data_IF_531017354298
#
_entry.id   IF_531017354298
#
_cell.length_a   1.000
_cell.length_b   1.000
_cell.length_c   1.000
_cell.angle_alpha   90.00
_cell.angle_beta   90.00
_cell.angle_gamma   90.00
#
_symmetry.space_group_name_H-M   'P 1'
#
loop_
_entity.id
_entity.type
_entity.pdbx_description
1 polymer ?
#
# COMPACT_ATOMS: atom_id res chain seq x y z
N UNK A 1 -4.10 -8.08 17.08
CA UNK A 1 -3.37 -7.77 16.22
C UNK A 1 -2.34 -8.74 16.46
N UNK A 2 -1.73 -8.52 17.58
CA UNK A 2 -0.37 -10.06 17.79
C UNK A 2 -0.81 -10.76 17.58
N UNK A 3 -1.98 -11.69 17.46
CA UNK A 3 -2.46 -13.43 16.71
C UNK A 3 -1.96 -12.98 15.23
N UNK A 4 -2.25 -11.60 14.91
CA UNK A 4 -2.15 -11.61 13.09
C UNK A 4 -0.43 -11.68 12.73
N UNK A 5 0.42 -10.84 13.60
CA UNK A 5 1.40 -10.38 13.62
C UNK A 5 2.25 -11.96 13.67
N UNK A 6 1.87 -12.72 14.57
CA UNK A 6 2.47 -14.22 14.56
C UNK A 6 2.22 -15.07 13.74
N UNK A 7 0.83 -14.88 13.06
CA UNK A 7 0.77 -15.89 11.67
C UNK A 7 1.81 -15.07 10.68
N UNK A 8 1.65 -14.22 10.61
CA UNK A 8 2.87 -13.09 9.63
C UNK A 8 4.33 -13.99 9.66
N UNK A 9 4.37 -14.02 11.45
CA UNK A 9 5.89 -14.13 11.13
C UNK A 9 5.87 -16.01 11.16
N UNK A 10 5.03 -16.44 11.40
CA UNK A 10 5.41 -18.14 11.55
C UNK A 10 5.42 -18.27 9.54
N UNK A 11 4.34 -17.71 8.73
CA UNK A 11 4.69 -17.84 7.29
C UNK A 11 5.69 -17.65 6.51
N UNK A 12 6.61 -16.28 7.41
CA UNK A 12 7.44 -16.09 6.84
C UNK A 12 8.90 -17.02 7.18
N UNK A 13 8.82 -17.20 8.42
CA UNK A 13 10.01 -18.52 8.46
C UNK A 13 9.31 -19.87 7.48
N UNK A 14 8.37 -20.60 7.40
CA UNK A 14 8.45 -21.34 6.37
C UNK A 14 8.68 -20.61 4.81
N UNK A 15 8.17 -20.06 4.19
CA UNK A 15 8.75 -19.15 3.32
C UNK A 15 10.60 -18.96 3.23
N UNK A 16 11.19 -18.76 4.06
CA UNK A 16 12.73 -18.84 4.64
C UNK A 16 13.32 -20.16 4.35
N UNK A 17 12.30 -21.04 5.21
CA UNK A 17 12.77 -22.42 4.91
C UNK A 17 12.55 -23.07 3.21
N UNK A 18 11.52 -22.66 3.13
CA UNK A 18 11.00 -23.38 1.52
C UNK A 18 11.70 -22.78 0.25
N UNK A 19 12.39 -21.42 0.34
CA UNK A 19 13.05 -20.73 -0.89
C UNK A 19 14.55 -21.45 -0.86
N UNK A 20 15.39 -21.58 0.23
CA UNK A 20 16.28 -22.56 0.16
C UNK A 20 16.13 -23.82 -0.31
N UNK A 21 14.93 -24.28 -0.44
CA UNK A 21 15.27 -25.75 -0.97
C UNK A 21 15.56 -26.14 -2.55
N UNK A 22 16.66 -27.20 -2.91
CA UNK A 22 16.85 -27.50 -4.09
C UNK A 22 15.71 -27.69 -5.34
N UNK A 23 14.72 -28.27 -5.03
CA UNK A 23 13.66 -28.19 -5.76
C UNK A 23 12.29 -27.36 -6.03
N UNK A 24 12.70 -26.30 -5.10
CA UNK A 24 12.54 -24.77 -5.49
C UNK A 24 13.57 -23.74 -6.33
N UNK A 25 14.14 -24.25 -6.06
CA UNK A 25 15.10 -23.39 -6.66
C UNK A 25 15.25 -23.82 -8.20
N UNK A 26 15.14 -25.52 -8.32
CA UNK A 26 14.96 -25.94 -9.65
C UNK A 26 13.52 -25.38 -10.57
N UNK A 27 12.65 -24.96 -9.57
CA UNK A 27 11.67 -24.75 -10.62
C UNK A 27 10.94 -23.13 -11.34
N UNK A 28 11.51 -22.39 -11.70
CA UNK A 28 12.14 -20.96 -11.86
C UNK A 28 10.49 -20.52 -11.58
N UNK A 29 9.83 -20.54 -11.93
CA UNK A 29 8.25 -20.32 -11.51
C UNK A 29 7.41 -20.27 -10.36
N UNK A 30 7.63 -21.29 -9.86
CA UNK A 30 7.58 -21.53 -7.87
C UNK A 30 8.55 -20.86 -7.48
N UNK A 31 9.81 -20.58 -7.73
CA UNK A 31 11.16 -19.97 -6.80
C UNK A 31 10.45 -17.85 -7.15
N UNK A 32 10.20 -17.58 -8.25
CA UNK A 32 9.69 -16.49 -8.19
C UNK A 32 8.44 -16.15 -7.79
N UNK A 33 7.54 -16.84 -7.16
CA UNK A 33 6.83 -16.49 -6.45
C UNK A 33 6.75 -16.48 -5.18
N UNK A 34 7.41 -17.71 -4.72
CA UNK A 34 7.97 -17.52 -3.30
C UNK A 34 8.90 -16.36 -3.05
N UNK A 35 9.60 -16.16 -3.69
CA UNK A 35 10.58 -15.02 -3.63
C UNK A 35 10.09 -13.79 -3.38
N UNK A 36 8.70 -12.95 -4.30
CA UNK A 36 8.00 -12.39 -4.14
C UNK A 36 7.21 -12.44 -3.15
N UNK A 37 6.52 -13.50 -2.45
CA UNK A 37 5.60 -13.42 -1.22
C UNK A 37 7.14 -13.54 -0.14
N UNK A 38 8.35 -13.42 0.14
CA UNK A 38 9.26 -13.77 1.11
C UNK A 38 9.17 -12.02 0.96
N UNK A 39 9.66 -11.64 -0.27
CA UNK A 39 9.33 -9.76 0.11
C UNK A 39 8.85 -9.36 0.87
N UNK A 40 7.84 -9.44 0.13
CA UNK A 40 6.50 -9.47 0.22
C UNK A 40 6.18 -9.17 2.21
N UNK A 41 6.44 -10.30 2.45
CA UNK A 41 6.48 -10.51 3.97
C UNK A 41 7.59 -10.00 4.82
N UNK A 42 8.89 -9.91 4.17
CA UNK A 42 9.99 -9.63 5.04
C UNK A 42 9.66 -8.27 5.47
N UNK A 43 9.22 -7.24 4.46
CA UNK A 43 8.95 -6.20 4.67
C UNK A 43 8.20 -5.83 6.37
N UNK A 44 7.14 -5.93 6.35
CA UNK A 44 5.94 -6.12 7.35
C UNK A 44 6.97 -6.99 8.94
N UNK A 45 7.74 -8.29 8.43
CA UNK A 45 8.56 -9.00 9.79
C UNK A 45 9.50 -7.97 10.43
N UNK A 46 9.97 -6.83 9.24
CA UNK A 46 11.22 -6.06 9.76
C UNK A 46 10.38 -5.37 10.82
N UNK A 47 9.00 -4.75 10.41
CA UNK A 47 8.31 -3.87 11.31
C UNK A 47 7.83 -4.17 12.47
N UNK A 48 7.71 -5.37 12.37
CA UNK A 48 6.90 -6.27 13.72
C UNK A 48 8.18 -6.14 14.72
N UNK A 49 9.64 -6.17 13.85
CA UNK A 49 10.73 -6.52 15.05
C UNK A 49 11.27 -5.27 15.49
N UNK A 50 10.96 -4.27 14.52
CA UNK A 50 10.66 -2.50 15.15
C UNK A 50 9.61 -2.71 16.74
N UNK A 51 8.86 -2.80 16.74
CA UNK A 51 7.64 -2.76 16.77
C UNK A 51 7.87 -3.53 18.56
N UNK A 52 8.33 -4.87 18.00
CA UNK A 52 8.56 -5.47 20.08
C UNK A 52 9.48 -5.20 20.06
N UNK A 53 11.16 -4.29 19.44
CA UNK A 53 12.01 -3.86 20.04
C UNK A 53 11.27 -2.52 21.14
N UNK A 54 10.93 -1.38 20.93
CA UNK A 54 10.07 -0.63 21.21
C UNK A 54 9.32 -1.22 22.61
N UNK A 55 8.58 -2.18 22.01
CA UNK A 55 7.74 -2.51 23.39
C UNK A 55 8.48 -3.33 24.33
N UNK A 56 9.45 -3.74 24.16
CA UNK A 56 10.85 -4.17 25.11
C UNK A 56 11.45 -2.81 25.78
N UNK A 57 11.73 -2.02 25.39
CA UNK A 57 12.49 -0.66 25.58
C UNK A 57 11.17 0.21 26.57
N UNK A 58 9.81 0.24 25.78
CA UNK A 58 8.90 0.38 27.11
C UNK A 58 9.02 0.10 28.13
N UNK A 59 8.95 -2.08 28.29
CA UNK A 59 8.74 -2.00 29.11
C UNK A 59 10.46 -1.98 30.56
N UNK A 60 11.56 -2.21 29.88
CA UNK A 60 12.30 -1.71 30.59
C UNK A 60 12.14 -0.75 31.17
N UNK A 61 12.24 0.44 31.30
CA UNK A 61 11.71 2.15 31.24
C UNK A 61 10.99 2.00 32.35
N UNK A 62 9.93 1.31 32.51
CA UNK A 62 8.75 0.85 33.56
C UNK A 62 9.13 -0.02 34.49
N UNK A 63 10.38 -0.68 34.24
CA UNK A 63 11.04 -1.50 35.65
C UNK A 63 11.87 -0.20 36.28
N UNK A 64 12.65 0.03 35.39
CA UNK A 64 13.37 1.45 36.06
C UNK A 64 12.66 2.30 36.79
N UNK A 65 11.68 2.57 36.37
CA UNK A 65 10.39 3.79 37.31
C UNK A 65 9.80 2.89 38.36
N UNK A 66 9.97 1.67 38.77
CA UNK A 66 9.50 0.73 40.16
C UNK A 66 10.37 0.40 41.04
N UNK A 67 11.69 0.63 40.16
CA UNK A 67 12.99 -0.35 41.10
C UNK A 67 14.01 0.84 41.70
N UNK A 68 14.09 1.98 40.74
CA UNK A 68 15.25 2.90 41.03
C UNK A 68 14.76 4.29 42.05
N UNK A 69 15.92 4.71 42.52
CA UNK A 69 15.80 5.98 43.68
C UNK A 69 16.52 7.14 43.37
N UNK A 70 17.01 7.21 42.24
CA UNK A 70 17.90 8.20 41.51
C UNK A 70 17.18 8.93 40.59
N UNK A 71 17.04 10.27 41.15
CA UNK A 71 16.38 11.04 40.39
C UNK A 71 16.79 11.12 39.26
N UNK A 72 18.00 11.62 38.57
CA UNK A 72 18.38 11.56 37.07
C UNK A 72 17.90 10.53 36.71
N UNK A 73 17.99 9.09 36.61
CA UNK A 73 17.90 7.69 35.85
C UNK A 73 16.21 8.26 35.89
N UNK A 74 15.64 8.54 36.70
CA UNK A 74 13.91 8.38 36.79
C UNK A 74 13.73 9.25 36.00
N UNK A 75 14.14 11.01 35.86
CA UNK A 75 13.83 11.71 34.68
C UNK A 75 13.74 10.91 33.32
N UNK A 76 15.05 11.06 33.56
CA UNK A 76 15.70 10.03 31.76
C UNK A 76 14.72 8.72 31.53
N UNK A 77 14.27 8.09 32.15
CA UNK A 77 13.37 6.65 32.32
C UNK A 77 12.20 7.18 32.26
N UNK A 78 11.86 8.24 32.29
CA UNK A 78 10.56 8.80 32.03
C UNK A 78 9.92 9.62 30.65
N UNK A 79 11.64 10.24 30.02
CA UNK A 79 11.98 10.84 29.15
C UNK A 79 11.31 9.70 27.88
N UNK A 80 12.00 8.70 27.66
CA UNK A 80 12.35 7.44 27.19
C UNK A 80 11.01 6.77 26.87
N UNK A 81 10.48 6.48 28.12
CA UNK A 81 9.05 5.69 28.08
C UNK A 81 7.63 6.78 27.14
N UNK A 82 7.89 8.20 27.72
CA UNK A 82 6.91 9.27 26.90
C UNK A 82 7.47 9.04 25.41
N UNK A 83 8.57 8.92 25.03
CA UNK A 83 9.12 8.51 23.56
C UNK A 83 8.47 7.48 22.90
N UNK A 84 9.22 6.88 23.93
CA UNK A 84 8.79 5.21 23.14
C UNK A 84 7.08 4.69 22.87
N UNK A 85 6.66 5.47 24.39
CA UNK A 85 4.69 5.41 23.77
C UNK A 85 4.15 6.22 22.68
N UNK A 86 5.02 7.38 22.04
CA UNK A 86 4.23 8.44 21.20
C UNK A 86 5.44 6.77 19.73
N UNK A 87 6.11 6.99 19.58
CA UNK A 87 6.34 5.72 18.55
C UNK A 87 5.89 4.53 18.75
N UNK A 88 5.47 3.36 19.67
CA UNK A 88 4.81 2.07 19.39
C UNK A 88 3.66 2.81 18.90
N UNK A 89 2.81 3.73 18.91
CA UNK A 89 1.23 4.51 18.72
C UNK A 89 1.41 4.46 16.71
N UNK A 90 2.63 5.11 16.33
CA UNK A 90 2.54 5.26 15.12
C UNK A 90 2.93 3.53 14.39
N UNK A 91 3.72 3.03 14.80
CA UNK A 91 4.20 1.58 14.20
C UNK A 91 2.78 1.23 14.12
N UNK A 92 2.28 1.01 15.51
CA UNK A 92 0.74 0.13 15.23
C UNK A 92 0.10 0.94 14.50
N UNK A 93 -0.30 1.90 14.14
CA UNK A 93 -0.89 2.36 13.13
C UNK A 93 -0.33 2.17 11.48
N UNK A 94 0.99 2.15 10.92
CA UNK A 94 1.89 1.52 10.03
C UNK A 94 1.32 0.19 9.87
N UNK A 95 1.45 -0.72 11.17
CA UNK A 95 1.12 -2.23 11.34
C UNK A 95 0.08 -2.36 10.74
N UNK A 96 -1.02 -1.43 11.24
CA UNK A 96 -2.68 -2.35 10.29
C UNK A 96 -3.12 -1.52 9.21
N UNK A 97 -2.17 -0.80 8.99
CA UNK A 97 -2.49 -0.66 7.39
C UNK A 97 -1.48 -1.58 6.64
N UNK A 98 -0.19 -2.16 6.68
CA UNK A 98 0.37 -3.52 6.07
C UNK A 98 -0.34 -4.44 6.54
N UNK A 99 -0.94 -4.70 7.01
CA UNK A 99 -1.91 -5.96 7.71
C UNK A 99 -3.24 -5.94 6.40
N UNK A 100 -3.41 -4.75 6.32
CA UNK A 100 -4.73 -5.17 5.06
C UNK A 100 -4.27 -5.98 3.71
N UNK A 101 -4.95 -7.06 3.70
CA UNK A 101 -4.36 -7.55 2.74
C UNK A 101 -4.29 -7.09 0.94
N UNK A 102 -3.26 -7.43 0.52
CA UNK A 102 -2.95 -6.94 -0.93
C UNK A 102 -4.22 -7.58 -2.33
N UNK A 103 -4.94 -6.90 -1.78
CA UNK A 103 -5.82 -7.03 -2.94
C UNK A 103 -4.78 -7.76 -4.42
N UNK A 104 -5.03 -9.12 -5.02
CA UNK A 104 -4.03 -9.33 -6.43
C UNK A 104 -4.30 -8.11 -7.31
N UNK A 105 -5.63 -7.79 -7.32
CA UNK A 105 -5.65 -6.37 -8.56
C UNK A 105 -4.86 -4.92 -7.73
N UNK A 106 -4.57 -4.91 -6.67
CA UNK A 106 -3.79 -3.46 -6.51
C UNK A 106 -2.69 -2.99 -7.07
N UNK A 107 -1.82 -3.91 -7.64
CA UNK A 107 -0.89 -4.13 -8.24
C UNK A 107 -1.35 -3.73 -10.13
N UNK A 108 -2.52 -4.14 -10.39
CA UNK A 108 -2.40 -3.56 -11.58
C UNK A 108 -2.95 -2.46 -12.09
N UNK A 109 -3.26 -2.25 -13.61
CA UNK A 109 -3.55 -0.50 -14.12
C UNK A 109 -4.95 -0.10 -13.76
N UNK A 110 -5.49 0.54 -13.43
CA UNK A 110 -6.70 0.80 -13.17
C UNK A 110 -7.42 1.43 -14.55
N UNK A 111 -8.72 1.18 -15.03
CA UNK A 111 -9.52 1.74 -15.96
C UNK A 111 -10.84 2.51 -15.49
N UNK A 112 -10.60 3.52 -15.28
CA UNK A 112 -11.47 4.73 -14.57
C UNK A 112 -12.80 4.96 -15.82
N UNK A 113 -14.01 4.83 -15.71
CA UNK A 113 -14.80 5.39 -16.82
C UNK A 113 -15.89 6.77 -16.14
N UNK A 114 -16.05 7.55 -16.56
CA UNK A 114 -16.81 8.69 -16.17
C UNK A 114 -17.35 8.95 -16.80
N UNK A 115 -18.67 8.84 -16.17
CA UNK A 115 -20.76 9.17 -17.05
C UNK A 115 -21.33 10.18 -16.52
N UNK A 116 -21.80 10.89 -17.10
CA UNK A 116 -22.51 12.03 -16.93
C UNK A 116 -23.82 11.68 -16.74
N UNK A 117 -24.11 11.60 -15.45
CA UNK A 117 -25.65 11.50 -14.87
C UNK A 117 -26.83 12.04 -15.58
N UNK A 118 -27.71 12.22 -14.20
CA UNK A 118 -28.99 13.25 -14.48
C UNK A 118 -28.50 14.60 -14.10
N UNK A 119 -28.80 15.29 -14.97
CA UNK A 119 -28.84 16.89 -15.05
C UNK A 119 -28.26 17.61 -16.59
N UNK A 120 -27.75 16.87 -17.76
CA UNK A 120 -27.67 17.69 -19.06
C UNK A 120 -26.51 17.99 -18.01
N UNK A 121 -26.19 19.47 -19.20
CA UNK A 121 -24.81 20.29 -19.09
C UNK A 121 -24.28 20.23 -17.57
N UNK A 122 -25.15 20.43 -16.28
CA UNK A 122 -23.99 20.58 -14.68
C UNK A 122 -23.60 19.39 -14.72
N UNK A 123 -24.75 18.13 -14.97
CA UNK A 123 -24.24 16.20 -14.80
C UNK A 123 -22.63 16.23 -15.53
N UNK A 124 -22.49 16.95 -16.63
CA UNK A 124 -21.15 16.71 -17.53
C UNK A 124 -20.04 17.58 -17.35
N UNK A 125 -20.29 19.06 -16.79
CA UNK A 125 -18.99 19.89 -16.65
C UNK A 125 -18.56 19.11 -15.53
N UNK A 126 -19.44 18.35 -14.30
CA UNK A 126 -18.90 17.88 -13.29
C UNK A 126 -18.08 16.41 -13.79
N UNK A 127 -18.78 15.94 -14.38
CA UNK A 127 -18.09 14.54 -14.99
C UNK A 127 -16.40 14.86 -15.30
N UNK A 128 -16.32 16.73 -16.02
CA UNK A 128 -15.29 17.28 -16.18
C UNK A 128 -14.47 17.77 -15.29
N UNK A 129 -14.37 17.79 -14.31
CA UNK A 129 -14.15 18.53 -13.36
C UNK A 129 -13.52 17.32 -12.31
N UNK A 130 -14.00 15.76 -12.23
CA UNK A 130 -13.76 14.64 -11.89
C UNK A 130 -12.84 14.27 -12.41
N UNK A 131 -12.98 14.31 -14.22
CA UNK A 131 -11.63 14.06 -14.95
C UNK A 131 -10.23 14.60 -14.41
N UNK A 132 -10.37 16.01 -14.71
CA UNK A 132 -9.26 17.12 -14.56
C UNK A 132 -8.98 16.90 -12.96
N UNK A 133 -9.48 16.30 -11.61
CA UNK A 133 -8.83 16.21 -10.67
C UNK A 133 -8.54 14.97 -10.95
N UNK A 134 -8.73 13.99 -10.92
CA UNK A 134 -8.29 12.51 -10.99
C UNK A 134 -6.82 12.62 -12.05
N UNK A 135 -6.78 13.32 -13.12
CA UNK A 135 -5.73 13.32 -14.00
C UNK A 135 -4.59 14.15 -13.01
N UNK A 136 -5.19 15.14 -12.25
CA UNK A 136 -3.82 15.97 -11.69
C UNK A 136 -3.54 15.25 -10.66
N UNK A 137 -4.32 14.28 -9.45
CA UNK A 137 -3.71 14.19 -8.54
C UNK A 137 -3.10 12.48 -9.38
N UNK A 138 -3.46 12.00 -10.21
CA UNK A 138 -2.40 10.46 -10.70
C UNK A 138 -1.16 11.01 -11.33
N UNK A 139 -1.23 12.16 -12.04
CA UNK A 139 -0.05 12.74 -12.56
C UNK A 139 1.01 13.34 -10.92
N UNK A 140 0.63 13.80 -9.91
CA UNK A 140 0.74 13.91 -8.89
C UNK A 140 1.92 12.60 -8.10
N UNK A 141 1.32 11.37 -8.53
CA UNK A 141 1.59 10.92 -7.79
C UNK A 141 2.54 9.77 -8.50
N UNK A 142 3.19 10.31 -9.84
CA UNK A 142 4.06 10.03 -10.76
C UNK A 142 3.74 8.93 -11.71
N UNK A 143 2.12 8.96 -11.92
CA UNK A 143 1.41 7.64 -12.66
C UNK A 143 1.01 8.52 -13.98
N UNK A 144 1.26 7.44 -14.86
CA UNK A 144 0.71 8.23 -16.68
C UNK A 144 -0.95 7.99 -16.09
N UNK A 145 -1.51 9.28 -16.83
CA UNK A 145 -2.91 9.14 -17.57
C UNK A 145 -2.98 8.97 -19.38
N UNK A 146 -3.91 8.03 -19.52
CA UNK A 146 -4.20 7.66 -20.69
C UNK A 146 -5.19 7.54 -20.98
N UNK A 147 -5.56 8.43 -21.93
CA UNK A 147 -7.66 8.88 -22.97
C UNK A 147 -7.58 7.57 -23.68
N UNK A 148 -8.49 6.92 -23.48
CA UNK A 148 -8.82 6.19 -24.23
C UNK A 148 -9.91 6.07 -25.37
N UNK A 149 -10.86 6.74 -24.88
CA UNK A 149 -12.22 6.95 -25.82
C UNK A 149 -12.51 8.68 -25.00
N UNK A 150 -12.91 8.91 -25.95
CA UNK A 150 -13.58 10.61 -25.43
C UNK A 150 -14.93 11.29 -26.31
N UNK A 151 -16.28 11.25 -25.46
CA UNK A 151 -17.43 11.62 -26.47
C UNK A 151 -17.64 13.10 -26.02
N UNK A 152 -17.40 13.84 -27.38
CA UNK A 152 -18.13 15.38 -26.95
C UNK A 152 -19.14 15.31 -27.36
N UNK A 153 -20.06 16.85 -26.32
CA UNK A 153 -21.33 17.01 -26.99
C UNK A 153 -21.07 18.61 -27.12
N UNK A 154 -22.45 19.67 -27.60
CA UNK A 154 -22.32 20.71 -28.23
C UNK A 154 -22.49 21.49 -27.14
N UNK A 155 -21.82 22.59 -27.04
CA UNK A 155 -21.86 23.76 -26.02
C UNK A 155 -21.24 23.27 -24.73
N UNK A 156 -20.24 24.17 -24.87
CA UNK A 156 -18.96 24.34 -23.77
C UNK A 156 -19.06 23.52 -23.11
N UNK A 157 -17.67 22.68 -22.96
CA UNK A 157 -16.68 22.29 -22.06
C UNK A 157 -17.06 20.95 -22.13
N UNK A 158 -16.03 19.93 -22.51
CA UNK A 158 -15.52 18.75 -22.62
C UNK A 158 -16.59 17.97 -21.53
N UNK A 159 -16.96 16.68 -22.02
CA UNK A 159 -18.00 15.88 -21.38
C UNK A 159 -17.33 14.75 -21.40
N UNK A 160 -16.87 14.07 -19.78
CA UNK A 160 -15.77 12.97 -20.70
C UNK A 160 -16.54 11.59 -20.20
N UNK A 161 -16.04 10.92 -20.92
CA UNK A 161 -16.21 9.04 -20.60
C UNK A 161 -14.55 8.76 -21.28
N UNK A 162 -13.85 9.24 -19.90
CA UNK A 162 -12.33 8.89 -19.94
C UNK A 162 -12.00 7.28 -20.07
N UNK A 163 -11.68 6.23 -20.43
CA UNK A 163 -11.31 5.24 -20.15
C UNK A 163 -9.38 5.78 -20.05
N UNK A 164 -9.34 6.23 -18.41
CA UNK A 164 -7.96 6.35 -17.88
C UNK A 164 -7.18 4.83 -17.54
N UNK A 165 -6.06 4.42 -18.25
CA UNK A 165 -5.05 3.32 -17.73
C UNK A 165 -4.12 4.13 -16.65
N UNK A 166 -4.13 3.88 -15.64
CA UNK A 166 -2.86 4.35 -14.34
C UNK A 166 -2.33 3.59 -14.48
N UNK A 167 -1.14 3.84 -15.19
CA UNK A 167 -0.01 2.70 -15.26
C UNK A 167 0.92 2.76 -14.23
N UNK A 168 1.31 1.71 -13.29
CA UNK A 168 1.70 1.66 -12.15
C UNK A 168 3.29 0.98 -12.55
N UNK A 169 3.75 0.90 -13.75
CA UNK A 169 4.81 0.19 -14.18
C UNK A 169 5.72 0.94 -15.44
N UNK A 170 7.19 1.48 -15.20
CA UNK A 170 8.27 1.99 -16.13
C UNK A 170 8.09 1.81 -17.18
N UNK A 171 7.39 0.49 -18.21
CA UNK A 171 7.16 -0.89 -18.75
C UNK A 171 6.72 -0.35 -20.48
N UNK A 172 7.44 0.38 -20.97
CA UNK A 172 7.22 0.23 -22.64
C UNK A 172 6.99 -1.12 -23.04
N UNK A 173 6.15 -1.69 -23.13
CA UNK A 173 5.36 -2.18 -24.23
C UNK A 173 4.17 -2.69 -24.27
N UNK A 174 3.27 -1.96 -25.30
CA UNK A 174 1.99 -2.07 -25.32
C UNK A 174 1.25 -3.04 -26.75
N UNK A 175 1.11 -4.23 -25.94
CA UNK A 175 0.48 -5.57 -26.61
C UNK A 175 -1.18 -4.70 -27.25
N UNK A 176 -1.44 -4.26 -28.23
CA UNK A 176 -3.02 -3.66 -28.81
C UNK A 176 -4.13 -4.83 -28.81
N UNK A 177 -4.18 -5.29 -27.97
CA UNK A 177 -4.88 -7.05 -28.48
C UNK A 177 -6.58 -6.96 -27.50
N UNK A 178 -6.91 -5.81 -27.16
CA UNK A 178 -8.05 -5.79 -26.39
C UNK A 178 -9.19 -4.50 -27.09
N UNK A 179 -9.03 -4.88 -28.08
CA UNK A 179 -10.47 -4.04 -28.38
C UNK A 179 -11.40 -5.29 -28.19
N UNK A 180 -12.78 -4.19 -27.04
CA UNK A 180 -13.55 -4.84 -26.95
C UNK A 180 -14.56 -4.03 -27.95
N UNK A 181 -15.15 -4.84 -28.92
CA UNK A 181 -15.96 -3.71 -29.28
C UNK A 181 -17.40 -4.12 -28.41
N UNK A 182 -18.31 -2.99 -28.40
CA UNK A 182 -19.90 -3.09 -27.98
C UNK A 182 -20.87 -2.43 -29.42
N UNK A 183 -21.44 -3.06 -29.67
CA UNK A 183 -22.96 -2.47 -30.12
C UNK A 183 -23.72 -1.35 -29.71
#
# INVERSE_FOLDING_TARGET
>A
MEEKLNIIKQRFVELSDLIIQPDIISDQKQYVKISKEYKDLKEIVDKINEYNTIKENIHEAEEILKSESDQEMIELASSELSSNKDLINEIEEELKIMLIPKDPDDSKNIVMELRAGTGGDEASIFAGDLFRMYSKFTEKRGRKVIIVDLNETSDAWEKYKTHTSIDNTSNKDYDDETRFSAE
#
